data_IF_687588595248
#
_entry.id   IF_687588595248
#
_cell.length_a   1.000
_cell.length_b   1.000
_cell.length_c   1.000
_cell.angle_alpha   90.00
_cell.angle_beta   90.00
_cell.angle_gamma   90.00
#
_symmetry.space_group_name_H-M   'P 1'
#
loop_
_entity.id
_entity.type
_entity.pdbx_description
1 polymer ?
#
# COMPACT_ATOMS: atom_id res chain seq x y z
N UNK A 1 6.87 24.62 -5.81
CA UNK A 1 5.57 23.07 -6.07
C UNK A 1 5.02 23.76 -4.31
N UNK A 2 3.78 23.49 -4.01
CA UNK A 2 2.83 23.74 -3.28
C UNK A 2 2.71 23.00 -2.63
N UNK A 3 2.40 22.97 -1.22
CA UNK A 3 1.70 22.23 -0.47
C UNK A 3 1.34 20.67 -0.51
N UNK A 4 0.23 20.99 -1.49
CA UNK A 4 -0.71 20.09 -1.49
C UNK A 4 -0.02 19.52 -2.94
N UNK A 5 0.72 20.15 -3.68
CA UNK A 5 1.39 19.31 -5.25
C UNK A 5 1.92 18.16 -4.88
N UNK A 6 3.10 17.99 -3.47
CA UNK A 6 3.87 17.41 -3.02
C UNK A 6 3.04 16.37 -2.62
N UNK A 7 2.04 16.51 -1.87
CA UNK A 7 0.99 14.66 -1.49
C UNK A 7 0.52 14.53 -2.63
N UNK A 8 -0.06 14.91 -3.55
CA UNK A 8 -0.67 14.33 -4.78
C UNK A 8 0.11 14.00 -5.46
N UNK A 9 1.35 14.20 -5.76
CA UNK A 9 2.38 13.66 -6.10
C UNK A 9 3.22 12.39 -5.69
N UNK A 10 3.10 12.23 -4.20
CA UNK A 10 3.80 11.11 -3.00
C UNK A 10 2.66 10.12 -3.35
N UNK A 11 1.00 10.34 -3.60
CA UNK A 11 0.03 9.28 -3.81
C UNK A 11 0.09 8.80 -5.35
N UNK A 12 0.22 9.82 -6.26
CA UNK A 12 0.88 9.08 -7.46
C UNK A 12 1.88 8.28 -7.72
N UNK A 13 2.51 8.63 -6.83
CA UNK A 13 4.22 7.51 -7.06
C UNK A 13 3.84 6.31 -6.12
N UNK A 14 3.15 6.39 -5.30
CA UNK A 14 2.98 4.82 -4.69
C UNK A 14 2.02 4.24 -5.00
N UNK A 15 0.47 4.73 -5.61
CA UNK A 15 -0.14 3.92 -6.69
C UNK A 15 0.92 3.60 -7.53
N UNK A 16 1.16 4.45 -8.54
CA UNK A 16 2.14 3.69 -9.52
C UNK A 16 3.08 2.54 -9.15
N UNK A 17 3.55 2.64 -7.81
CA UNK A 17 4.73 1.55 -7.33
C UNK A 17 3.65 0.25 -7.10
N UNK A 18 2.37 0.64 -6.55
CA UNK A 18 2.06 -0.83 -6.37
C UNK A 18 1.17 -1.62 -7.49
N UNK A 19 0.23 -0.66 -8.50
CA UNK A 19 0.43 -1.21 -9.96
C UNK A 19 1.32 -1.52 -10.40
N UNK A 20 2.39 -1.50 -10.85
CA UNK A 20 3.75 -1.92 -11.13
C UNK A 20 3.93 -3.35 -10.12
N UNK A 21 3.49 -3.27 -9.34
CA UNK A 21 4.28 -4.66 -8.30
C UNK A 21 2.58 -5.67 -8.86
N UNK A 22 1.64 -5.33 -9.58
CA UNK A 22 0.76 -6.71 -9.52
C UNK A 22 -0.68 -6.13 -8.85
N UNK A 23 -0.45 -5.29 -7.96
CA UNK A 23 -1.43 -5.29 -7.05
C UNK A 23 -2.70 -4.45 -7.35
N UNK A 24 -3.74 -4.49 -7.24
CA UNK A 24 -5.08 -4.07 -7.56
C UNK A 24 -5.20 -3.19 -6.59
N UNK A 25 -5.61 -1.44 -7.14
CA UNK A 25 -6.45 -0.69 -6.23
C UNK A 25 -7.71 0.15 -6.50
N UNK A 26 -8.19 0.23 -5.29
CA UNK A 26 -9.17 0.88 -4.78
C UNK A 26 -8.96 2.19 -3.90
N UNK A 27 -9.72 3.39 -4.72
CA UNK A 27 -9.66 4.64 -4.41
C UNK A 27 -10.92 4.93 -3.51
N UNK A 28 -10.64 5.75 -2.02
CA UNK A 28 -11.93 5.86 -1.49
C UNK A 28 -12.67 6.73 -2.38
N UNK A 29 -13.89 7.03 -2.10
CA UNK A 29 -15.02 7.72 -2.97
C UNK A 29 -15.26 8.98 -1.98
N UNK A 30 -14.76 10.49 -2.25
CA UNK A 30 -15.45 11.25 -1.71
C UNK A 30 -14.19 11.93 -0.57
N UNK A 31 -14.75 12.79 0.23
CA UNK A 31 -13.54 13.77 1.19
C UNK A 31 -13.36 13.30 2.77
N UNK A 32 -12.62 12.66 3.40
CA UNK A 32 -12.25 12.34 4.95
C UNK A 32 -12.20 11.00 5.20
N UNK A 33 -11.97 10.42 3.88
CA UNK A 33 -11.05 9.42 4.35
C UNK A 33 -10.22 8.99 4.94
N UNK A 34 -9.92 7.66 6.25
CA UNK A 34 -8.67 8.24 6.84
C UNK A 34 -6.98 6.61 6.02
N UNK A 35 -7.74 7.21 5.23
CA UNK A 35 -6.69 6.12 3.75
C UNK A 35 -6.77 6.69 2.20
N UNK A 36 -5.76 6.94 2.22
CA UNK A 36 -5.59 6.96 0.42
C UNK A 36 -6.19 6.45 -0.55
N UNK A 37 -5.72 5.27 -0.60
CA UNK A 37 -6.00 3.83 -1.14
C UNK A 37 -6.30 2.48 -0.34
N UNK A 38 -6.88 1.69 -1.09
CA UNK A 38 -6.97 0.56 -0.44
C UNK A 38 -5.83 -0.64 -1.56
N UNK A 39 -5.42 -1.59 -0.99
CA UNK A 39 -4.45 -2.44 -2.11
C UNK A 39 -5.24 -3.98 -1.75
N UNK A 40 -5.71 -4.29 -2.92
CA UNK A 40 -6.28 -5.67 -2.63
C UNK A 40 -4.61 -6.58 -2.92
N UNK A 41 -4.66 -7.51 -1.73
CA UNK A 41 -3.98 -8.24 -1.44
C UNK A 41 -4.72 -10.15 -1.70
N UNK A 42 -5.78 -9.48 -2.58
CA UNK A 42 -6.35 -11.33 -2.48
C UNK A 42 -7.55 -11.72 -1.79
N UNK A 43 -7.22 -11.98 -0.23
CA UNK A 43 -8.29 -12.07 0.58
C UNK A 43 -8.14 -10.99 1.87
N UNK A 44 -7.44 -10.23 1.63
CA UNK A 44 -7.25 -9.18 2.21
C UNK A 44 -6.96 -7.83 1.68
N UNK A 45 -8.03 -6.70 2.15
CA UNK A 45 -7.92 -5.27 1.90
C UNK A 45 -7.44 -4.68 2.43
N UNK A 46 -5.89 -3.56 2.53
CA UNK A 46 -4.95 -2.52 3.05
C UNK A 46 -4.86 -1.30 3.05
N UNK A 47 -5.46 -1.24 3.76
CA UNK A 47 -5.79 0.89 3.76
C UNK A 47 -4.43 0.94 4.02
N UNK A 48 -4.24 1.96 3.12
CA UNK A 48 -2.98 2.88 2.87
C UNK A 48 -2.91 4.00 2.81
N UNK A 49 -2.10 4.91 3.70
CA UNK A 49 -2.15 6.29 3.95
C UNK A 49 -0.92 6.69 3.45
N UNK A 50 -0.80 7.23 2.35
CA UNK A 50 0.36 8.02 1.54
C UNK A 50 0.60 9.63 2.54
N UNK A 51 2.36 9.47 3.29
CA UNK A 51 2.49 10.30 3.18
C UNK A 51 3.90 10.89 2.55
N UNK A 52 4.25 12.16 3.01
CA UNK A 52 5.52 12.87 1.95
C UNK A 52 6.75 13.09 3.03
N UNK A 53 7.74 11.99 2.71
CA UNK A 53 8.73 12.33 3.85
C UNK A 53 10.06 13.27 3.28
N UNK A 54 10.63 13.51 4.56
CA UNK A 54 11.68 13.75 4.33
C UNK A 54 13.05 13.88 5.08
N UNK A 55 14.23 13.86 4.73
CA UNK A 55 15.60 13.60 5.71
C UNK A 55 16.27 14.44 6.46
N UNK A 56 16.06 14.26 7.72
CA UNK A 56 16.68 15.47 8.39
C UNK A 56 17.61 14.80 9.55
N UNK A 57 18.99 14.91 10.05
CA UNK A 57 19.71 14.37 10.93
C UNK A 57 19.29 13.07 10.91
N UNK A 58 20.05 12.42 9.47
CA UNK A 58 20.05 11.23 9.26
C UNK A 58 18.71 9.83 9.82
N UNK A 59 17.99 10.66 9.96
CA UNK A 59 16.73 9.88 9.99
C UNK A 59 15.84 10.35 8.40
N UNK A 60 14.52 9.30 8.02
CA UNK A 60 13.43 9.51 7.36
C UNK A 60 12.39 10.33 7.96
N UNK A 61 11.63 11.27 8.10
CA UNK A 61 10.65 11.48 9.00
C UNK A 61 9.52 12.16 8.16
N UNK A 62 8.15 11.61 8.77
CA UNK A 62 6.55 11.91 8.09
C UNK A 62 5.98 12.79 9.06
N UNK A 63 4.87 13.00 9.21
CA UNK A 63 3.52 13.01 9.86
C UNK A 63 3.07 12.13 9.84
N UNK A 64 2.42 11.61 11.17
CA UNK A 64 1.76 10.19 11.06
C UNK A 64 -0.04 11.09 11.67
N UNK A 65 -0.30 12.21 11.68
CA UNK A 65 -1.72 12.93 12.35
C UNK A 65 -2.21 13.31 11.02
N UNK A 66 -3.62 12.98 11.47
CA UNK A 66 -5.07 13.89 10.44
C UNK A 66 -5.59 14.77 11.56
N UNK A 67 -6.34 15.50 10.17
CA UNK A 67 -6.91 16.47 11.03
C UNK A 67 -8.17 16.04 11.66
N UNK A 68 -8.82 16.75 12.71
CA UNK A 68 -9.69 16.14 13.60
C UNK A 68 -11.10 17.03 12.76
N UNK A 69 -12.32 16.33 12.32
CA UNK A 69 -13.62 16.57 12.11
C UNK A 69 -14.00 18.08 12.48
N UNK A 70 -14.50 18.74 12.21
CA UNK A 70 -15.20 19.95 12.97
C UNK A 70 -14.09 20.56 14.24
N UNK A 71 -13.01 21.05 14.44
CA UNK A 71 -12.21 21.29 15.34
C UNK A 71 -10.87 22.09 14.32
N UNK A 72 -11.35 22.75 13.34
CA UNK A 72 -10.49 23.82 12.62
C UNK A 72 -8.79 23.06 12.35
N UNK A 73 -7.71 23.75 13.15
CA UNK A 73 -6.21 23.49 12.83
C UNK A 73 -6.35 22.16 13.78
N UNK A 74 -6.81 21.37 14.85
CA UNK A 74 -6.55 20.53 15.52
C UNK A 74 -5.95 19.11 14.80
N UNK A 75 -5.05 18.86 15.18
CA UNK A 75 -4.52 17.08 14.64
C UNK A 75 -4.64 15.90 15.76
N UNK A 76 -4.54 14.94 15.41
CA UNK A 76 -5.01 13.43 16.37
C UNK A 76 -3.97 12.49 15.48
N UNK A 77 -3.26 11.76 16.27
CA UNK A 77 -2.85 10.29 16.04
C UNK A 77 -4.16 9.43 15.08
N UNK A 78 -3.75 8.98 14.43
CA UNK A 78 -4.45 7.79 13.63
C UNK A 78 -5.03 6.93 14.80
N UNK A 79 -6.49 5.97 14.64
CA UNK A 79 -7.10 5.44 15.26
C UNK A 79 -6.28 3.50 15.04
N UNK A 80 -6.56 2.98 15.61
CA UNK A 80 -6.55 1.31 15.57
C UNK A 80 -7.45 1.08 14.21
N UNK A 81 -7.42 1.03 13.04
CA UNK A 81 -8.27 0.26 11.45
C UNK A 81 -8.24 1.71 11.01
N UNK A 82 -7.95 2.78 11.21
CA UNK A 82 -8.07 3.92 10.17
C UNK A 82 -7.15 3.85 8.81
N UNK A 83 -5.88 3.10 9.28
CA UNK A 83 -4.85 2.43 8.29
C UNK A 83 -4.45 1.55 9.03
N UNK A 84 -4.02 0.31 7.97
CA UNK A 84 -3.03 -0.67 8.33
C UNK A 84 -1.66 -0.27 8.08
N UNK A 85 -1.07 0.52 6.65
CA UNK A 85 0.20 1.39 6.72
C UNK A 85 0.28 2.37 6.35
N UNK A 86 0.80 2.92 6.93
CA UNK A 86 1.48 4.59 6.10
C UNK A 86 2.69 4.27 5.04
N UNK A 87 2.66 4.40 4.36
CA UNK A 87 3.71 4.68 3.01
C UNK A 87 3.97 5.57 2.94
N UNK A 88 5.54 6.27 2.89
CA UNK A 88 5.78 7.43 3.12
C UNK A 88 7.12 7.44 1.49
N UNK A 89 6.95 8.63 1.08
CA UNK A 89 7.77 8.20 -0.14
C UNK A 89 8.71 9.46 0.33
N UNK A 90 9.57 9.63 0.42
CA UNK A 90 10.72 10.48 0.22
C UNK A 90 10.98 10.93 -0.72
N UNK A 91 11.11 12.08 -1.17
CA UNK A 91 12.15 12.57 -2.91
C UNK A 91 13.29 12.69 -2.31
N UNK A 92 13.96 13.23 -1.86
CA UNK A 92 15.05 13.80 -1.46
C UNK A 92 16.38 12.22 -1.87
N UNK A 93 15.89 10.96 -1.59
CA UNK A 93 16.34 9.68 -1.85
C UNK A 93 15.67 9.31 -2.86
N UNK A 94 14.28 9.59 -3.05
CA UNK A 94 13.53 8.57 -4.16
C UNK A 94 13.00 6.95 -3.87
N UNK A 95 12.66 7.05 -2.47
CA UNK A 95 12.89 5.94 -1.66
C UNK A 95 11.31 5.58 -1.27
N UNK A 96 10.62 4.73 -0.98
CA UNK A 96 9.33 4.66 -0.77
C UNK A 96 9.63 3.64 0.59
N UNK A 97 9.12 3.77 2.11
CA UNK A 97 9.00 3.10 3.00
C UNK A 97 7.61 2.94 3.46
N UNK A 98 7.34 1.67 3.58
CA UNK A 98 6.02 1.40 4.47
C UNK A 98 5.99 0.85 5.67
N UNK A 99 5.35 1.48 6.81
CA UNK A 99 5.61 1.17 7.83
C UNK A 99 4.30 1.28 8.99
N UNK A 100 3.82 -0.38 9.48
CA UNK A 100 2.58 -0.89 10.00
C UNK A 100 1.90 0.50 10.93
N UNK A 101 0.85 0.60 10.65
CA UNK A 101 0.01 1.90 11.46
C UNK A 101 0.51 1.57 12.72
N UNK A 102 -0.43 0.58 13.20
CA UNK A 102 -0.24 0.57 14.97
C UNK A 102 1.31 0.55 15.61
N UNK A 103 1.84 0.41 14.50
CA UNK A 103 3.51 0.87 15.16
C UNK A 103 3.84 2.59 15.36
N UNK A 104 2.63 3.53 15.23
CA UNK A 104 3.18 4.69 15.45
C UNK A 104 2.36 5.96 16.35
N UNK A 105 3.48 6.47 16.67
CA UNK A 105 2.55 7.59 17.36
C UNK A 105 2.57 8.55 16.51
N UNK A 106 2.78 10.30 16.52
CA UNK A 106 2.55 11.77 15.91
C UNK A 106 3.15 11.86 14.38
N UNK A 107 4.51 11.33 14.68
CA UNK A 107 5.34 11.41 13.69
C UNK A 107 5.81 9.78 13.74
N UNK A 108 6.48 9.65 12.40
CA UNK A 108 7.20 8.33 11.84
C UNK A 108 8.57 8.92 11.95
N UNK A 109 9.33 8.38 12.54
CA UNK A 109 10.72 8.59 12.45
C UNK A 109 11.55 7.00 12.00
N UNK A 110 12.55 6.61 10.53
CA UNK A 110 13.07 5.86 11.04
C UNK A 110 14.65 6.14 10.44
N UNK A 111 15.50 5.40 10.96
CA UNK A 111 16.98 5.74 10.81
C UNK A 111 17.77 5.35 10.05
N UNK A 112 19.00 5.99 8.98
CA UNK A 112 19.21 5.70 7.77
C UNK A 112 20.74 4.95 8.01
N UNK A 113 21.41 5.55 9.26
CA UNK A 113 22.45 5.51 9.56
C UNK A 113 22.84 5.21 11.24
N UNK A 114 23.82 4.38 11.59
CA UNK A 114 24.01 4.40 13.11
C UNK A 114 24.62 5.53 13.77
N UNK A 115 24.15 5.96 14.88
CA UNK A 115 23.97 7.03 15.53
C UNK A 115 25.89 6.58 16.46
N UNK A 116 26.73 8.29 16.50
CA UNK A 116 27.92 8.11 17.40
C UNK A 116 27.67 7.48 18.57
N UNK A 117 26.97 7.73 19.19
CA UNK A 117 26.75 7.36 20.33
C UNK A 117 26.15 5.36 20.74
N UNK A 118 26.16 4.82 19.64
CA UNK A 118 26.04 3.67 19.73
C UNK A 118 24.49 3.23 20.13
N UNK A 119 23.62 3.79 20.46
CA UNK A 119 22.48 3.11 20.46
C UNK A 119 21.80 2.46 19.74
N UNK A 120 21.20 1.32 20.20
CA UNK A 120 20.74 0.41 18.46
C UNK A 120 19.31 -0.12 19.73
N UNK A 121 18.98 0.30 20.95
CA UNK A 121 17.76 -0.20 21.35
C UNK A 121 16.52 0.77 20.89
N UNK A 122 15.32 0.04 20.81
CA UNK A 122 14.16 0.96 20.57
C UNK A 122 14.44 1.97 18.95
N UNK A 123 15.19 1.71 18.04
CA UNK A 123 15.56 2.18 16.91
C UNK A 123 15.29 1.50 15.66
N UNK A 124 14.34 2.50 14.93
CA UNK A 124 13.47 1.95 13.60
C UNK A 124 14.26 2.12 12.77
N UNK A 125 14.93 0.88 11.86
CA UNK A 125 16.09 1.35 11.21
C UNK A 125 15.15 1.07 9.94
N UNK A 126 15.57 2.30 8.73
CA UNK A 126 15.04 2.57 7.90
C UNK A 126 14.78 1.18 6.73
N UNK A 127 16.04 0.43 6.81
CA UNK A 127 16.17 -0.70 5.79
C UNK A 127 15.16 -2.13 6.24
N UNK A 128 14.38 -1.65 7.44
CA UNK A 128 13.64 -2.69 8.27
C UNK A 128 12.30 -2.34 6.87
N UNK A 129 12.43 -1.51 6.71
CA UNK A 129 10.96 -0.74 6.21
C UNK A 129 10.58 -0.37 4.66
N UNK A 130 11.73 -0.88 4.03
CA UNK A 130 11.59 -0.28 2.49
C UNK A 130 10.76 -0.87 1.54
N UNK A 131 10.52 -0.29 0.63
CA UNK A 131 9.74 -0.56 -0.35
C UNK A 131 9.51 -1.98 -0.67
N UNK A 132 10.87 -3.13 -1.06
CA UNK A 132 10.48 -4.51 -1.22
C UNK A 132 10.49 -5.46 -0.41
N UNK A 133 10.68 -4.83 1.22
CA UNK A 133 9.77 -6.20 2.63
C UNK A 133 9.21 -5.85 2.44
N UNK A 134 8.15 -4.58 1.90
CA UNK A 134 6.37 -4.42 2.15
C UNK A 134 6.04 -5.44 0.98
N UNK A 135 6.03 -5.36 -0.13
CA UNK A 135 5.68 -5.90 -0.94
C UNK A 135 5.82 -7.56 -1.16
N UNK A 136 6.82 -8.23 -0.52
CA UNK A 136 7.51 -9.09 -0.46
C UNK A 136 6.64 -9.91 1.07
N UNK A 137 6.04 -8.61 2.01
CA UNK A 137 5.00 -9.38 3.23
C UNK A 137 3.81 -9.12 2.89
N UNK A 138 3.29 -8.65 1.84
CA UNK A 138 1.61 -8.28 0.92
C UNK A 138 1.75 -9.91 0.30
N UNK A 139 2.90 -10.13 -0.64
CA UNK A 139 3.08 -11.22 -1.15
C UNK A 139 2.82 -12.84 -0.51
N UNK A 140 3.40 -12.60 0.08
CA UNK A 140 3.40 -13.95 1.47
C UNK A 140 1.74 -13.83 2.04
N UNK A 141 1.44 -12.65 2.38
CA UNK A 141 -0.09 -12.59 2.73
C UNK A 141 -1.09 -13.56 1.80
N UNK A 142 -0.95 -12.96 0.53
CA UNK A 142 -1.70 -13.84 -0.61
C UNK A 142 -1.40 -14.86 -1.06
N UNK A 143 -0.32 -15.34 -0.58
CA UNK A 143 0.17 -17.20 -1.09
C UNK A 143 -0.24 -17.82 0.12
N UNK A 144 -0.16 -17.48 1.81
CA UNK A 144 -0.77 -18.19 2.68
C UNK A 144 -2.22 -18.30 2.78
N UNK A 145 -2.97 -17.47 2.25
CA UNK A 145 -4.11 -17.42 2.26
C UNK A 145 -4.89 -18.66 1.03
N UNK A 146 -4.17 -18.47 -0.17
CA UNK A 146 -4.18 -19.18 -1.47
C UNK A 146 -4.20 -20.77 -1.48
N UNK A 147 -3.16 -21.08 -0.05
CA UNK A 147 -3.02 -22.31 0.15
C UNK A 147 -3.93 -23.23 1.20
N UNK A 148 -5.48 -21.87 1.50
CA UNK A 148 -6.33 -22.81 2.37
C UNK A 148 -7.61 -22.42 1.69
N UNK A 149 -7.57 -21.87 0.48
CA UNK A 149 -8.59 -21.42 -0.27
C UNK A 149 -8.75 -21.58 -1.87
N UNK A 150 -8.16 -22.21 -2.39
CA UNK A 150 -8.00 -22.14 -3.44
C UNK A 150 -9.34 -22.71 -4.00
N UNK A 151 -10.38 -22.18 -4.87
CA UNK A 151 -11.49 -22.40 -5.50
C UNK A 151 -10.56 -23.21 -6.61
N UNK A 152 -11.89 -24.61 -6.87
CA UNK A 152 -11.25 -25.01 -8.19
C UNK A 152 -10.99 -24.64 -9.27
N UNK A 153 -9.50 -24.66 -9.62
CA UNK A 153 -9.60 -23.43 -11.40
C UNK A 153 -10.57 -24.22 -12.17
N UNK A 154 -11.33 -23.48 -12.03
CA UNK A 154 -12.08 -24.10 -13.70
C UNK A 154 -11.47 -24.71 -14.68
N UNK A 155 -11.80 -25.46 -14.90
CA UNK A 155 -10.56 -26.79 -15.79
C UNK A 155 -10.93 -25.90 -16.95
N UNK A 156 -9.85 -25.11 -17.92
CA UNK A 156 -10.10 -24.48 -18.72
C UNK A 156 -9.79 -25.97 -20.39
N UNK A 157 -10.30 -26.97 -19.72
CA UNK A 157 -10.71 -27.70 -20.90
C UNK A 157 -12.59 -27.96 -21.24
N UNK A 158 -13.39 -27.53 -20.00
CA UNK A 158 -14.81 -27.50 -20.69
C UNK A 158 -14.94 -26.15 -21.29
N UNK A 159 -14.61 -25.34 -21.45
CA UNK A 159 -14.42 -24.48 -22.44
C UNK A 159 -14.27 -24.36 -24.04
N UNK A 160 -13.44 -25.10 -24.29
CA UNK A 160 -13.06 -25.41 -25.78
C UNK A 160 -13.66 -26.63 -26.67
N UNK A 161 -14.50 -27.66 -25.42
CA UNK A 161 -15.37 -28.69 -26.19
C UNK A 161 -17.13 -28.11 -26.38
N UNK A 162 -17.27 -27.14 -25.54
CA UNK A 162 -18.89 -26.14 -26.03
C UNK A 162 -18.85 -25.25 -27.19
N UNK A 163 -17.31 -24.88 -27.42
CA UNK A 163 -17.33 -23.61 -28.78
C UNK A 163 -17.44 -24.64 -29.94
N UNK A 164 -16.61 -25.91 -30.01
CA UNK A 164 -16.54 -26.87 -31.05
C UNK A 164 -18.10 -27.39 -31.60
N UNK A 165 -18.46 -27.71 -30.52
CA UNK A 165 -19.91 -28.00 -30.75
C UNK A 165 -20.91 -27.28 -31.50
N UNK A 166 -20.40 -25.40 -31.21
CA UNK A 166 -21.77 -24.59 -32.06
C UNK A 166 -21.53 -24.86 -33.84
N UNK A 167 -20.17 -24.75 -34.03
CA UNK A 167 -19.78 -24.32 -35.40
C UNK A 167 -20.46 -25.46 -36.22
N UNK A 168 -20.64 -26.60 -36.52
CA UNK A 168 -20.86 -27.95 -37.05
C UNK A 168 -22.37 -27.95 -37.48
N UNK A 169 -23.26 -27.15 -37.61
CA UNK A 169 -24.43 -27.25 -37.71
C UNK A 169 -24.92 -25.64 -38.11
N UNK A 170 -24.58 -25.96 -39.83
CA UNK A 170 -25.40 -24.70 -40.81
C UNK A 170 -24.94 -25.36 -42.13
N UNK A 171 -25.64 -26.54 -42.36
CA UNK A 171 -26.34 -27.27 -43.64
C UNK A 171 -27.25 -26.62 -44.13
N UNK A 172 -27.63 -25.61 -45.14
CA UNK A 172 -28.50 -24.55 -45.43
C UNK A 172 -28.39 -25.74 -46.67
N UNK A 173 -29.55 -26.16 -46.55
CA UNK A 173 -30.40 -26.97 -48.01
C UNK A 173 -30.63 -26.08 -49.06
N UNK A 174 -30.93 -25.81 -50.14
CA UNK A 174 -31.64 -25.26 -50.93
C UNK A 174 -33.28 -25.99 -51.54
#
# INVERSE_FOLDING_TARGET
MYKYERGNTSEGIVLCAYLNAGFSISLPFGMGASYDLIVDAGSHLFKIQVKTAWIKEGCVLYKSQRRQPGSGLTRRPYKKGEADYFVAYCPSNETIYAVPAEKHGVEGRLRLNPVRNGQVKLVRWAIDYTWDNHIQELRNWYAWQGSNLRPPVPETGALSTELQARDGDSRIDY
#
